data_IF_268582618137
#
_entry.id   IF_268582618137
#
_cell.length_a   1.000
_cell.length_b   1.000
_cell.length_c   1.000
_cell.angle_alpha   90.00
_cell.angle_beta   90.00
_cell.angle_gamma   90.00
#
_symmetry.space_group_name_H-M   'P 1'
#
loop_
_entity.id
_entity.type
_entity.pdbx_description
1 polymer ?
#
# COMPACT_ATOMS: atom_id res chain seq x y z
N UNK A 1 -18.94 3.88 7.20
CA UNK A 1 -18.74 2.75 7.40
C UNK A 1 -17.11 2.49 6.43
N UNK A 2 -17.26 1.42 7.65
CA UNK A 2 -15.73 0.98 6.83
C UNK A 2 -15.59 -0.81 6.71
N UNK A 3 -15.15 -1.11 5.55
CA UNK A 3 -15.06 -2.34 4.88
C UNK A 3 -13.91 -2.94 4.74
N UNK A 4 -13.65 -4.13 5.20
CA UNK A 4 -12.29 -5.17 4.65
C UNK A 4 -12.86 -5.96 4.20
N UNK A 5 -12.61 -5.67 2.53
CA UNK A 5 -13.54 -6.79 1.35
C UNK A 5 -12.69 -7.91 1.41
N UNK A 6 -11.58 -7.91 1.88
CA UNK A 6 -10.67 -9.45 1.68
C UNK A 6 -11.47 -10.66 2.61
N UNK A 7 -12.34 -10.23 3.32
CA UNK A 7 -12.73 -11.34 3.90
C UNK A 7 -14.20 -11.85 3.77
N UNK A 8 -14.61 -10.90 2.17
CA UNK A 8 -16.09 -11.66 1.95
C UNK A 8 -15.82 -11.71 0.44
N UNK A 9 -16.55 -12.45 0.25
CA UNK A 9 -17.30 -12.60 -1.30
C UNK A 9 -17.53 -11.65 -1.88
N UNK A 10 -17.72 -11.04 -3.19
CA UNK A 10 -18.50 -9.87 -3.90
C UNK A 10 -19.97 -10.68 -3.85
N UNK A 11 -20.49 -11.55 -4.06
CA UNK A 11 -21.93 -12.26 -3.41
C UNK A 11 -22.32 -11.37 -2.33
N UNK A 12 -21.49 -11.81 -1.16
CA UNK A 12 -21.50 -11.59 0.26
C UNK A 12 -21.98 -10.28 0.37
N UNK A 13 -20.72 -8.75 -0.20
CA UNK A 13 -21.18 -8.18 -0.37
C UNK A 13 -22.59 -7.73 -0.79
N UNK A 14 -22.76 -8.03 -1.99
CA UNK A 14 -23.60 -7.59 -3.01
C UNK A 14 -25.31 -8.17 -1.86
N UNK A 15 -25.46 -9.04 -1.44
CA UNK A 15 -26.65 -9.43 -0.81
C UNK A 15 -26.64 -8.88 0.51
N UNK A 16 -25.57 -7.93 1.19
CA UNK A 16 -26.03 -6.92 2.23
C UNK A 16 -26.27 -6.01 1.90
N UNK A 17 -26.13 -5.49 1.00
CA UNK A 17 -26.35 -4.57 0.32
C UNK A 17 -27.53 -4.26 -0.49
N UNK A 18 -28.07 -5.58 -1.42
CA UNK A 18 -29.38 -5.68 -1.65
C UNK A 18 -30.34 -5.68 -0.18
N UNK A 19 -29.76 -6.44 0.67
CA UNK A 19 -30.86 -6.77 1.76
C UNK A 19 -30.83 -5.49 2.72
N UNK A 20 -29.73 -4.34 3.02
CA UNK A 20 -30.13 -3.34 3.74
C UNK A 20 -30.86 -2.57 2.79
N UNK A 21 -30.78 -2.35 1.15
CA UNK A 21 -31.61 -1.52 0.45
C UNK A 21 -32.71 -1.65 0.25
N UNK A 22 -33.58 -2.93 0.96
CA UNK A 22 -35.01 -3.18 1.01
C UNK A 22 -35.70 -2.21 1.66
N UNK A 23 -37.23 -2.36 1.09
CA UNK A 23 -38.17 -1.15 2.30
C UNK A 23 -38.57 -2.27 3.51
N UNK A 24 -38.32 -0.88 4.36
CA UNK A 24 -38.34 -1.03 6.02
C UNK A 24 -37.23 -1.24 6.25
N UNK A 25 -35.88 -1.34 5.59
CA UNK A 25 -34.39 -1.24 6.25
C UNK A 25 -34.33 0.26 5.95
N UNK A 26 -33.09 0.91 5.83
CA UNK A 26 -32.43 1.77 5.11
C UNK A 26 -32.93 2.28 3.86
N UNK A 27 -33.14 1.49 2.88
CA UNK A 27 -33.85 1.34 1.83
C UNK A 27 -33.03 2.04 0.54
N UNK A 28 -33.91 3.36 0.19
CA UNK A 28 -33.49 4.41 -0.68
C UNK A 28 -32.62 5.35 -0.22
N UNK A 29 -32.35 4.76 0.91
CA UNK A 29 -31.86 6.16 1.67
C UNK A 29 -30.00 5.65 1.54
N UNK A 30 -29.86 4.23 1.64
CA UNK A 30 -28.33 3.56 1.49
C UNK A 30 -27.97 4.14 -0.08
N UNK A 31 -28.47 3.62 -0.90
CA UNK A 31 -28.00 4.07 -2.27
C UNK A 31 -27.66 6.01 -2.98
N UNK A 32 -28.78 6.53 -2.17
CA UNK A 32 -28.69 8.17 -1.97
C UNK A 32 -26.94 8.44 -1.24
N UNK A 33 -26.73 7.68 -0.23
CA UNK A 33 -25.88 8.02 0.31
C UNK A 33 -24.49 7.26 -0.45
N UNK A 34 -24.65 6.55 -0.69
CA UNK A 34 -23.43 5.57 -1.48
C UNK A 34 -23.23 6.36 -2.81
N UNK A 35 -23.95 7.30 -3.65
CA UNK A 35 -23.87 8.29 -4.72
C UNK A 35 -23.21 9.39 -4.00
N UNK A 36 -23.31 9.79 -2.69
CA UNK A 36 -22.96 10.87 -2.65
C UNK A 36 -21.45 10.71 -1.25
N UNK A 37 -21.21 9.44 -1.23
CA UNK A 37 -20.07 9.02 -0.31
C UNK A 37 -19.00 9.35 -1.21
N UNK A 38 -17.60 9.83 -0.19
CA UNK A 38 -16.63 9.78 -0.87
C UNK A 38 -15.55 8.94 -0.19
N UNK A 39 -14.32 8.80 -0.59
CA UNK A 39 -13.31 7.59 0.39
C UNK A 39 -12.86 8.43 1.24
N UNK A 40 -13.03 8.50 2.53
CA UNK A 40 -12.12 8.82 3.39
C UNK A 40 -10.32 8.27 3.71
N UNK A 41 -10.34 6.76 3.61
CA UNK A 41 -9.33 5.93 3.37
C UNK A 41 -9.33 4.70 2.52
N UNK A 42 -8.67 4.60 1.83
CA UNK A 42 -8.25 3.22 1.29
C UNK A 42 -6.52 2.78 1.33
N UNK A 43 -7.24 0.90 1.96
CA UNK A 43 -5.52 0.43 2.13
C UNK A 43 -5.46 -0.37 1.03
N UNK A 44 -4.29 -0.15 -0.01
CA UNK A 44 -4.12 -1.32 -1.00
C UNK A 44 -3.05 -2.00 -0.33
N UNK A 45 -3.07 -3.07 -0.49
CA UNK A 45 -1.75 -3.99 -0.09
C UNK A 45 -1.13 -4.85 -1.38
N UNK A 46 0.02 -4.89 -1.41
CA UNK A 46 0.98 -5.60 -2.14
C UNK A 46 1.83 -6.55 -1.63
N UNK A 47 1.78 -7.86 -1.98
CA UNK A 47 2.30 -8.86 -1.65
C UNK A 47 3.92 -9.34 -2.78
N UNK A 48 4.51 -8.91 -2.20
CA UNK A 48 6.23 -9.32 -2.97
C UNK A 48 6.60 -10.55 -2.19
N UNK A 49 6.57 -11.58 -2.62
CA UNK A 49 7.37 -12.66 -2.65
C UNK A 49 9.05 -13.06 -2.52
N UNK A 50 9.95 -13.50 -2.01
CA UNK A 50 11.35 -13.76 -2.06
C UNK A 50 11.89 -12.32 -1.69
N UNK A 51 10.75 -11.25 -1.18
CA UNK A 51 11.63 -10.35 -0.74
C UNK A 51 11.76 -10.32 0.61
N UNK A 52 12.69 -9.51 1.42
CA UNK A 52 12.68 -9.01 2.69
C UNK A 52 13.17 -7.48 2.73
N UNK A 53 12.70 -7.03 3.86
CA UNK A 53 12.51 -5.80 4.15
C UNK A 53 13.99 -4.74 4.16
N UNK A 54 15.32 -5.72 4.29
CA UNK A 54 16.28 -5.30 4.53
C UNK A 54 17.13 -5.18 3.05
N UNK A 55 16.56 -6.15 1.83
CA UNK A 55 17.27 -6.20 0.91
C UNK A 55 17.28 -5.14 0.17
N UNK A 56 16.44 -3.72 0.12
CA UNK A 56 16.55 -2.59 -0.60
C UNK A 56 16.50 -1.86 -0.03
N UNK A 57 16.58 -0.69 0.14
CA UNK A 57 16.52 0.83 0.37
C UNK A 57 15.31 1.24 -0.36
N UNK A 58 14.08 1.52 0.33
CA UNK A 58 12.81 1.69 0.04
C UNK A 58 12.55 3.04 0.29
N UNK A 59 11.79 3.29 -0.67
CA UNK A 59 11.56 5.19 -0.52
C UNK A 59 9.69 5.12 -1.21
N UNK A 60 9.16 6.07 -0.30
CA UNK A 60 7.44 6.25 -1.20
C UNK A 60 7.52 7.74 -1.11
N UNK A 61 7.56 7.90 -2.71
CA UNK A 61 7.23 9.51 -2.74
C UNK A 61 6.29 10.34 -2.06
N UNK A 62 6.46 11.85 -2.01
CA UNK A 62 5.69 12.34 -0.91
C UNK A 62 5.58 11.74 0.23
N UNK A 63 6.17 10.95 0.97
CA UNK A 63 6.24 11.02 2.47
C UNK A 63 7.72 11.71 2.68
N UNK A 64 7.17 11.98 4.06
CA UNK A 64 8.01 13.20 4.72
C UNK A 64 8.61 12.78 6.14
N UNK A 65 8.04 11.74 6.23
CA UNK A 65 8.37 11.25 7.95
C UNK A 65 8.52 9.46 8.01
N UNK A 66 9.28 8.99 8.39
CA UNK A 66 9.36 7.46 9.03
C UNK A 66 9.54 6.85 10.34
N UNK A 67 9.34 5.37 10.84
CA UNK A 67 9.72 4.39 11.57
C UNK A 67 9.98 3.61 11.04
N UNK A 68 11.24 3.24 11.77
CA UNK A 68 11.68 1.63 11.72
C UNK A 68 11.61 0.91 13.25
N UNK A 69 10.67 -0.07 13.21
CA UNK A 69 10.55 -0.79 14.18
C UNK A 69 11.54 -2.19 14.36
N UNK A 70 12.03 -2.34 15.27
CA UNK A 70 13.51 -2.81 15.55
C UNK A 70 13.05 -4.10 15.04
N UNK A 71 14.86 -4.35 14.83
CA UNK A 71 15.21 -5.58 14.29
C UNK A 71 15.39 -6.75 15.20
N UNK A 72 14.94 -6.73 16.74
CA UNK A 72 15.12 -7.77 17.87
C UNK A 72 13.86 -7.46 18.38
N UNK A 73 13.19 -7.01 17.78
CA UNK A 73 11.18 -7.03 18.45
C UNK A 73 10.49 -8.05 17.63
N UNK A 74 9.05 -8.27 18.31
CA UNK A 74 8.25 -9.18 18.20
C UNK A 74 7.73 -9.14 16.38
N UNK A 75 7.87 -7.66 15.86
CA UNK A 75 8.09 -8.07 14.30
C UNK A 75 8.33 -6.48 13.73
N UNK A 76 9.60 -7.02 12.78
CA UNK A 76 9.91 -6.00 12.38
C UNK A 76 9.19 -5.22 11.25
N UNK A 77 9.34 -3.31 11.12
CA UNK A 77 8.90 -3.31 9.98
C UNK A 77 8.97 -1.76 9.91
N UNK A 78 8.98 -1.24 8.53
CA UNK A 78 9.30 0.34 8.09
C UNK A 78 7.80 0.59 8.06
N UNK A 79 7.68 1.79 8.69
CA UNK A 79 6.67 3.05 8.00
C UNK A 79 7.38 4.05 7.56
N UNK A 80 6.70 4.67 6.37
CA UNK A 80 7.06 5.69 5.08
C UNK A 80 5.79 6.76 5.34
N UNK A 81 5.47 8.15 5.70
CA UNK A 81 4.74 8.77 4.91
C UNK A 81 4.29 10.34 4.89
N UNK A 82 3.56 10.40 4.95
CA UNK A 82 2.66 11.95 5.27
C UNK A 82 1.21 12.29 5.65
N UNK A 83 0.32 12.80 5.87
CA UNK A 83 -1.06 12.87 6.35
C UNK A 83 -1.81 12.63 5.14
N UNK A 84 -1.21 12.19 3.66
CA UNK A 84 -2.17 11.84 2.54
C UNK A 84 -1.95 9.86 2.03
N UNK A 85 -0.64 10.41 2.67
CA UNK A 85 -0.04 8.95 1.86
C UNK A 85 1.04 8.02 2.82
N UNK A 86 0.42 6.76 3.45
CA UNK A 86 1.49 6.06 4.46
C UNK A 86 1.43 4.90 3.90
N UNK A 87 2.81 4.31 3.88
CA UNK A 87 3.56 2.96 3.76
C UNK A 87 3.54 2.22 5.08
N UNK A 88 2.89 1.17 4.87
CA UNK A 88 3.42 0.01 5.93
C UNK A 88 3.84 -0.96 5.69
N UNK A 89 5.29 -1.46 5.78
CA UNK A 89 5.98 -2.49 4.69
C UNK A 89 6.57 -3.27 6.19
N UNK A 90 6.26 -4.36 5.90
CA UNK A 90 6.11 -5.70 7.40
C UNK A 90 6.45 -7.55 6.66
N UNK A 91 7.27 -7.43 7.09
CA UNK A 91 7.64 -9.37 6.99
C UNK A 91 6.30 -9.87 7.68
N UNK A 92 5.31 -10.58 6.20
CA UNK A 92 4.07 -11.22 6.81
C UNK A 92 4.25 -12.76 6.24
N UNK A 93 3.56 -13.19 7.67
CA UNK A 93 3.64 -14.93 7.43
C UNK A 93 2.57 -15.26 6.80
N UNK A 94 3.01 -15.91 5.52
CA UNK A 94 2.30 -17.31 4.27
C UNK A 94 2.66 -18.43 5.33
N UNK A 95 1.30 -19.09 5.79
CA UNK A 95 1.41 -20.67 5.87
C UNK A 95 0.61 -21.31 5.00
N UNK A 96 0.82 -21.83 3.71
CA UNK A 96 -0.29 -21.97 2.89
C UNK A 96 -0.73 -23.53 3.42
N UNK A 97 0.05 -24.20 3.94
CA UNK A 97 -0.17 -25.49 4.23
C UNK A 97 -0.42 -25.65 5.46
N UNK A 98 -1.03 -24.98 6.13
CA UNK A 98 -2.09 -24.67 7.27
C UNK A 98 -3.02 -24.75 7.45
N UNK A 99 -4.12 -25.57 7.19
CA UNK A 99 -5.64 -25.62 7.03
C UNK A 99 -5.90 -24.79 8.08
N UNK A 100 -7.06 -23.84 7.32
CA UNK A 100 -8.18 -22.61 7.73
C UNK A 100 -8.67 -22.87 9.18
N UNK A 101 -9.23 -24.28 9.10
CA UNK A 101 -9.62 -24.68 10.44
C UNK A 101 -8.73 -24.72 11.29
N UNK A 102 -7.65 -25.06 11.36
CA UNK A 102 -6.38 -25.27 12.23
C UNK A 102 -6.05 -23.56 12.40
N UNK A 103 -6.03 -22.83 11.44
CA UNK A 103 -6.00 -20.94 11.82
C UNK A 103 -7.35 -20.80 13.23
N UNK A 104 -8.66 -20.93 13.16
CA UNK A 104 -9.38 -20.55 13.57
C UNK A 104 -9.72 -21.41 15.04
N UNK A 105 -8.94 -22.61 15.34
CA UNK A 105 -8.80 -23.09 16.43
C UNK A 105 -8.19 -22.78 17.34
N UNK A 106 -7.42 -22.19 17.25
CA UNK A 106 -5.88 -21.70 18.52
C UNK A 106 -5.98 -20.10 18.19
N UNK A 107 -5.55 -19.91 19.38
CA UNK A 107 -5.46 -17.95 19.52
C UNK A 107 -4.05 -17.95 19.18
N UNK A 108 -3.11 -19.17 18.84
CA UNK A 108 -1.94 -18.26 18.53
C UNK A 108 -1.38 -19.91 17.88
N UNK A 109 -0.63 -19.74 16.75
CA UNK A 109 -0.15 -20.74 15.46
C UNK A 109 1.11 -20.68 15.44
N UNK A 110 1.75 -21.21 16.53
CA UNK A 110 3.53 -21.53 16.09
C UNK A 110 3.75 -22.22 14.64
N UNK A 111 4.52 -22.23 13.58
CA UNK A 111 5.15 -22.22 12.69
C UNK A 111 6.56 -22.37 12.45
N UNK A 112 7.06 -23.40 11.92
CA UNK A 112 8.62 -23.44 11.76
C UNK A 112 8.49 -22.96 10.55
N UNK A 113 10.39 -22.12 10.86
CA UNK A 113 10.42 -21.75 9.51
C UNK A 113 10.09 -21.95 7.77
N UNK A 114 10.20 -23.03 8.06
CA UNK A 114 10.13 -23.84 6.36
C UNK A 114 8.93 -23.53 5.92
N UNK A 115 7.98 -23.84 6.63
CA UNK A 115 6.55 -23.17 6.87
C UNK A 115 6.07 -21.91 6.49
N UNK A 116 7.18 -21.40 6.51
CA UNK A 116 6.94 -19.71 6.12
C UNK A 116 7.01 -19.20 4.41
N UNK A 117 6.34 -18.91 3.83
CA UNK A 117 6.52 -18.42 2.30
C UNK A 117 7.31 -16.55 2.63
N UNK A 118 8.82 -16.78 2.41
CA UNK A 118 9.34 -15.46 2.83
C UNK A 118 8.37 -14.41 1.51
N UNK A 119 8.21 -13.49 2.02
CA UNK A 119 7.05 -12.32 1.20
C UNK A 119 7.41 -11.10 2.38
N UNK A 120 7.40 -10.12 1.42
CA UNK A 120 7.55 -8.42 2.35
C UNK A 120 5.77 -8.12 1.88
N UNK A 121 4.72 -7.84 2.86
CA UNK A 121 3.99 -7.10 2.52
C UNK A 121 4.13 -5.30 2.64
N UNK A 122 3.51 -4.61 1.34
CA UNK A 122 3.43 -3.21 1.24
C UNK A 122 2.00 -3.01 1.30
N UNK A 123 1.95 -2.50 2.47
CA UNK A 123 0.55 -1.84 2.66
C UNK A 123 0.32 -0.13 2.57
N UNK A 124 -0.47 0.15 1.39
CA UNK A 124 -0.16 1.84 0.54
C UNK A 124 -1.60 1.74 1.47
N UNK A 125 -1.38 2.96 2.10
CA UNK A 125 -2.88 3.69 2.94
C UNK A 125 -3.08 5.05 1.80
N UNK A 126 -3.95 5.03 1.48
CA UNK A 126 -4.43 6.90 0.72
C UNK A 126 -5.69 7.41 1.53
N UNK A 127 -5.16 8.24 2.20
CA UNK A 127 -6.32 9.24 2.16
C UNK A 127 -6.95 10.48 1.54
N UNK A 128 -7.33 10.58 0.46
CA UNK A 128 -7.50 11.30 -0.48
C UNK A 128 -7.73 13.06 -0.17
N UNK A 129 -8.06 13.24 1.09
CA UNK A 129 -9.19 14.09 1.48
C UNK A 129 -10.38 14.72 1.01
N UNK A 130 -11.39 15.62 1.78
CA UNK A 130 -12.77 15.58 1.96
C UNK A 130 -12.80 15.53 -0.08
N UNK A 131 -13.84 14.75 -0.11
CA UNK A 131 -14.77 15.01 -1.58
C UNK A 131 -13.74 15.07 -2.69
N UNK A 132 -12.31 14.48 -2.71
CA UNK A 132 -11.54 14.64 -3.90
C UNK A 132 -11.82 13.00 -4.42
N UNK A 133 -12.00 11.79 -3.52
CA UNK A 133 -12.13 10.81 -4.14
C UNK A 133 -13.65 10.16 -4.11
N UNK A 134 -14.33 10.44 -4.65
CA UNK A 134 -16.06 10.12 -4.78
C UNK A 134 -15.91 8.88 -5.08
N UNK A 135 -16.74 7.38 -3.85
CA UNK A 135 -16.74 6.64 -4.01
C UNK A 135 -17.22 5.28 -5.63
N UNK A 136 -18.46 6.72 -6.45
CA UNK A 136 -18.48 6.11 -7.76
C UNK A 136 -17.42 5.68 -8.65
N UNK A 137 -15.97 6.59 -8.56
CA UNK A 137 -15.39 6.83 -9.00
C UNK A 137 -13.57 6.18 -8.36
N UNK A 138 -13.77 5.09 -7.66
CA UNK A 138 -12.74 4.60 -6.98
C UNK A 138 -11.73 4.21 -7.93
N UNK A 139 -11.89 3.47 -9.71
CA UNK A 139 -11.12 3.53 -10.20
C UNK A 139 -10.13 4.88 -11.11
N UNK A 140 -10.59 5.41 -10.64
CA UNK A 140 -9.76 7.21 -10.94
C UNK A 140 -8.84 7.40 -10.05
N UNK A 141 -8.16 6.60 -8.98
CA UNK A 141 -7.62 6.53 -8.02
C UNK A 141 -5.76 6.95 -8.79
N UNK A 142 -5.40 7.42 -8.43
CA UNK A 142 -3.86 7.55 -8.85
C UNK A 142 -3.49 6.11 -8.18
N UNK A 143 -2.44 5.61 -9.22
CA UNK A 143 -1.33 4.56 -9.34
C UNK A 143 -0.58 4.79 -8.06
N UNK A 144 -0.59 4.14 -6.83
CA UNK A 144 -0.06 3.94 -5.38
C UNK A 144 1.20 3.32 -5.38
N UNK A 145 1.06 2.09 -6.55
CA UNK A 145 2.53 1.57 -6.56
C UNK A 145 3.45 2.02 -7.35
N UNK A 146 3.48 3.09 -7.77
CA UNK A 146 4.25 3.61 -8.86
C UNK A 146 5.00 4.84 -7.96
N UNK A 147 4.44 5.13 -6.36
CA UNK A 147 4.76 6.32 -5.70
C UNK A 147 5.87 5.45 -5.01
N UNK A 148 6.33 3.90 -4.84
CA UNK A 148 6.89 3.40 -4.52
C UNK A 148 8.87 2.92 -5.43
N UNK A 149 9.38 3.63 -4.71
CA UNK A 149 10.70 3.15 -5.86
C UNK A 149 11.96 2.44 -4.46
N UNK A 150 12.57 1.47 -5.42
CA UNK A 150 13.16 0.71 -4.71
C UNK A 150 15.00 0.90 -4.52
N UNK A 151 16.18 1.10 -4.20
CA UNK A 151 17.31 1.13 -4.13
C UNK A 151 17.76 -0.19 -4.14
N UNK A 152 19.23 -0.16 -4.67
CA UNK A 152 19.96 -1.16 -4.49
C UNK A 152 20.71 -0.84 -3.18
N UNK A 153 21.15 -1.43 -2.27
CA UNK A 153 21.78 -1.40 -1.33
C UNK A 153 23.55 -0.73 -1.18
N UNK A 154 23.93 -1.46 -2.26
CA UNK A 154 25.28 -1.24 -2.71
C UNK A 154 25.59 0.25 -3.06
N UNK A 155 24.10 1.31 -3.13
CA UNK A 155 24.39 2.63 -3.00
C UNK A 155 25.25 2.98 -1.76
N UNK A 156 25.55 2.35 -0.96
CA UNK A 156 25.54 2.73 0.45
C UNK A 156 27.21 2.87 0.84
N UNK A 157 27.72 2.16 -0.13
CA UNK A 157 29.24 1.91 -0.66
C UNK A 157 29.84 3.06 -1.59
N UNK A 158 29.20 3.36 -2.29
CA UNK A 158 29.06 4.72 -3.44
C UNK A 158 29.93 5.57 -2.33
N UNK A 159 31.34 5.57 -2.90
CA UNK A 159 32.23 6.71 -2.63
C UNK A 159 31.93 8.33 -2.94
N UNK A 160 30.64 8.61 -4.16
CA UNK A 160 29.98 9.49 -4.66
C UNK A 160 28.70 9.77 -3.66
N UNK A 161 28.09 9.12 -2.79
CA UNK A 161 26.96 9.33 -1.64
C UNK A 161 27.97 9.83 -0.79
N UNK A 162 26.92 10.93 -0.31
CA UNK A 162 26.89 11.73 0.82
C UNK A 162 27.48 10.88 2.28
N UNK A 163 28.43 10.77 2.74
CA UNK A 163 28.51 9.75 4.00
C UNK A 163 28.07 9.97 5.07
N UNK A 164 27.40 10.78 5.03
CA UNK A 164 26.03 11.37 6.75
C UNK A 164 24.82 10.85 6.21
N UNK A 165 24.62 10.76 4.85
CA UNK A 165 23.65 10.36 4.29
C UNK A 165 23.57 8.84 4.12
N UNK A 166 24.85 7.57 4.29
CA UNK A 166 24.81 6.60 3.96
C UNK A 166 24.87 6.34 4.99
N UNK A 167 25.72 6.68 6.49
CA UNK A 167 25.57 6.28 7.58
C UNK A 167 24.17 6.21 8.26
N UNK A 168 23.14 7.19 8.13
CA UNK A 168 22.20 7.20 8.43
C UNK A 168 21.02 6.20 7.71
N UNK A 169 21.30 5.90 6.37
CA UNK A 169 20.62 4.91 5.97
C UNK A 169 21.29 3.39 5.97
N UNK A 170 22.87 3.50 6.80
CA UNK A 170 23.20 1.88 7.56
C UNK A 170 22.61 1.34 9.00
N UNK A 171 22.16 2.90 9.28
CA UNK A 171 21.55 2.63 11.11
C UNK A 171 19.95 2.50 11.01
N UNK A 172 19.63 2.44 9.32
CA UNK A 172 18.37 1.89 9.11
C UNK A 172 17.82 3.23 9.48
N UNK A 173 17.72 4.25 9.53
CA UNK A 173 17.38 5.77 9.31
C UNK A 173 16.25 5.36 8.08
N UNK A 174 15.08 5.81 8.66
CA UNK A 174 13.75 5.74 7.12
C UNK A 174 14.82 6.68 6.03
N UNK A 175 14.62 6.30 4.84
CA UNK A 175 14.93 7.37 3.85
C UNK A 175 14.70 9.28 3.90
N UNK A 176 13.02 9.22 4.18
CA UNK A 176 12.65 10.77 4.32
C UNK A 176 13.62 11.10 5.23
N UNK A 177 13.61 10.28 6.33
CA UNK A 177 14.24 11.33 7.28
C UNK A 177 15.72 11.22 7.49
N UNK A 178 16.33 10.20 6.76
CA UNK A 178 17.87 10.07 6.38
C UNK A 178 18.14 11.62 5.71
N UNK A 179 17.28 11.86 4.50
CA UNK A 179 16.95 13.00 3.82
C UNK A 179 17.48 13.90 4.36
N UNK A 180 16.10 14.25 4.99
CA UNK A 180 15.69 15.59 5.95
C UNK A 180 16.98 16.12 6.92
N UNK A 181 17.76 14.98 7.32
CA UNK A 181 18.59 15.15 8.62
C UNK A 181 20.09 15.01 8.29
N UNK A 182 20.57 14.36 7.57
CA UNK A 182 22.24 14.64 6.85
C UNK A 182 22.52 15.80 6.82
N UNK A 183 23.80 15.57 7.06
CA UNK A 183 25.00 17.02 6.79
C UNK A 183 25.71 16.86 5.73
N UNK A 184 25.21 18.00 4.57
CA UNK A 184 25.84 17.85 3.04
C UNK A 184 27.53 17.88 3.69
N UNK A 185 28.52 17.06 2.71
CA UNK A 185 29.86 17.32 2.92
C UNK A 185 30.19 18.27 1.95
N UNK A 186 31.37 19.11 2.46
CA UNK A 186 32.15 20.07 1.41
C UNK A 186 33.21 19.54 0.77
N UNK A 187 33.43 17.82 0.81
CA UNK A 187 34.30 17.39 -0.47
C UNK A 187 33.49 16.04 -0.48
N UNK A 188 33.50 15.27 -1.42
CA UNK A 188 33.35 13.66 -2.00
C UNK A 188 34.21 13.35 -2.98
N UNK A 189 34.81 11.79 -2.49
CA UNK A 189 35.44 11.39 -3.07
C UNK A 189 36.91 12.32 -3.75
N UNK A 190 37.56 13.08 -2.52
CA UNK A 190 38.57 13.81 -2.59
C UNK A 190 38.82 15.17 -3.14
N UNK A 191 37.08 15.50 -3.90
CA UNK A 191 36.80 16.70 -4.55
C UNK A 191 36.30 17.82 -3.46
N UNK A 192 36.59 19.06 -4.26
CA UNK A 192 35.25 20.04 -3.14
C UNK A 192 33.94 20.27 -3.86
N UNK A 193 33.26 19.94 -3.17
CA UNK A 193 31.63 20.34 -3.71
C UNK A 193 30.66 21.34 -3.09
N UNK A 194 29.21 22.00 -3.17
CA UNK A 194 29.12 22.64 -2.81
C UNK A 194 28.31 22.08 -1.56
N UNK A 195 28.72 22.34 -0.68
CA UNK A 195 27.82 22.05 1.36
C UNK A 195 26.05 22.36 0.73
N UNK A 196 25.64 23.55 -0.18
CA UNK A 196 24.41 23.71 0.13
C UNK A 196 23.41 22.37 0.20
N UNK A 197 22.68 22.55 1.17
CA UNK A 197 21.23 21.78 0.96
C UNK A 197 20.83 21.23 -0.41
N UNK A 198 19.97 21.95 -1.07
CA UNK A 198 19.71 21.86 -2.22
C UNK A 198 20.28 21.10 -3.28
N UNK A 199 21.91 21.56 -3.02
CA UNK A 199 23.08 20.73 -4.17
C UNK A 199 23.62 19.69 -4.01
N UNK A 200 23.52 19.62 -3.02
CA UNK A 200 24.00 18.09 -2.14
C UNK A 200 22.68 16.77 -2.18
N UNK A 201 21.55 17.69 -2.03
CA UNK A 201 20.18 16.94 -2.49
C UNK A 201 19.63 16.53 -3.78
N UNK A 202 20.25 17.18 -5.01
CA UNK A 202 20.36 16.62 -6.66
C UNK A 202 21.60 16.04 -6.33
N UNK A 203 22.72 15.79 -5.81
CA UNK A 203 24.08 15.30 -6.03
C UNK A 203 22.94 13.27 -5.69
N UNK A 204 22.59 13.73 -4.46
CA UNK A 204 21.85 12.41 -3.87
C UNK A 204 20.81 11.54 -4.71
N UNK A 205 19.85 12.31 -5.23
CA UNK A 205 19.23 11.65 -6.24
C UNK A 205 19.54 11.48 -7.53
N UNK A 206 20.34 12.22 -8.07
CA UNK A 206 20.87 11.65 -9.10
C UNK A 206 21.78 10.16 -9.04
N UNK A 207 22.64 10.04 -7.76
CA UNK A 207 22.98 8.99 -7.54
C UNK A 207 22.59 7.78 -7.53
N UNK A 208 21.77 7.87 -6.46
CA UNK A 208 20.23 6.79 -6.04
C UNK A 208 19.58 6.81 -7.39
N UNK A 209 19.54 7.07 -8.26
CA UNK A 209 18.62 6.91 -9.41
C UNK A 209 19.77 6.30 -10.30
N UNK A 210 21.24 6.08 -10.34
CA UNK A 210 21.90 4.94 -10.64
C UNK A 210 21.34 3.26 -10.05
N UNK A 211 21.39 3.38 -8.58
CA UNK A 211 21.08 2.12 -7.92
C UNK A 211 19.17 1.86 -8.12
N UNK A 212 18.36 2.64 -8.51
CA UNK A 212 16.98 2.79 -8.47
C UNK A 212 16.90 0.91 -9.23
N UNK A 213 16.30 -0.22 -8.63
CA UNK A 213 15.82 -1.52 -8.89
C UNK A 213 14.19 -1.44 -9.24
N UNK A 214 13.95 -1.60 -10.66
CA UNK A 214 12.59 -2.05 -10.87
C UNK A 214 11.82 -3.89 -10.61
N UNK A 215 11.81 -3.02 -9.39
CA UNK A 215 11.28 -5.25 -8.35
C UNK A 215 10.13 -5.58 -9.71
N UNK A 216 9.14 -4.34 -9.84
CA UNK A 216 7.96 -5.07 -10.23
C UNK A 216 7.51 -4.06 -11.45
N UNK A 217 6.88 -4.19 -12.41
CA UNK A 217 6.15 -3.12 -13.23
C UNK A 217 4.93 -2.26 -12.73
N UNK A 218 5.11 -1.18 -11.74
CA UNK A 218 4.15 -0.55 -11.38
C UNK A 218 2.37 -0.61 -11.94
N UNK A 219 2.87 -0.55 -13.37
CA UNK A 219 1.42 0.21 -14.11
C UNK A 219 0.61 -1.52 -14.26
N UNK A 220 1.75 -2.49 -14.86
CA UNK A 220 1.36 -3.81 -15.43
C UNK A 220 0.28 -4.22 -13.36
N UNK A 221 0.47 -4.15 -12.29
CA UNK A 221 0.18 -4.26 -11.10
C UNK A 221 -0.97 -3.44 -10.83
N UNK A 222 -0.82 -2.03 -11.35
CA UNK A 222 -2.26 -1.18 -10.94
C UNK A 222 -3.12 -1.24 -12.05
N UNK A 223 -3.21 -2.33 -13.42
CA UNK A 223 -3.99 -2.33 -14.54
C UNK A 223 -5.04 -3.48 -13.92
N UNK A 224 -4.18 -4.56 -12.86
CA UNK A 224 -5.37 -5.20 -12.02
C UNK A 224 -6.09 -4.36 -10.93
N UNK A 225 -5.71 -3.33 -10.73
CA UNK A 225 -6.97 -2.63 -9.95
C UNK A 225 -8.26 -2.94 -10.24
N UNK A 226 -8.99 -2.92 -11.02
CA UNK A 226 -10.64 -2.81 -11.75
C UNK A 226 -10.68 -4.62 -11.03
N UNK A 227 -10.08 -5.67 -10.87
CA UNK A 227 -10.20 -7.38 -10.73
C UNK A 227 -10.59 -7.22 -9.04
N UNK A 228 -9.59 -6.17 -8.35
CA UNK A 228 -9.25 -5.87 -7.21
C UNK A 228 -10.91 -5.47 -7.06
N UNK A 229 -10.97 -4.27 -7.46
CA UNK A 229 -12.11 -3.30 -6.88
C UNK A 229 -13.52 -4.37 -7.13
N UNK A 230 -13.85 -5.06 -8.31
CA UNK A 230 -14.95 -5.84 -8.64
C UNK A 230 -15.03 -6.87 -7.03
N UNK A 231 -14.01 -7.51 -6.17
CA UNK A 231 -14.34 -7.63 -5.05
C UNK A 231 -15.60 -7.07 -4.39
N UNK A 232 -15.59 -5.88 -4.59
CA UNK A 232 -16.66 -5.11 -3.68
C UNK A 232 -18.14 -5.56 -4.22
N UNK A 233 -18.41 -6.30 -5.30
CA UNK A 233 -19.63 -6.39 -5.48
C UNK A 233 -20.32 -5.04 -5.92
N UNK A 234 -21.82 -5.49 -5.67
CA UNK A 234 -22.46 -4.56 -6.13
C UNK A 234 -22.08 -2.73 -5.81
N UNK A 235 -21.33 -3.02 -4.32
CA UNK A 235 -20.49 -1.30 -4.13
C UNK A 235 -19.09 -0.95 -5.24
N UNK A 236 -18.95 -1.74 -6.65
CA UNK A 236 -17.99 -1.23 -7.34
C UNK A 236 -18.81 -0.98 -8.58
N UNK A 237 -20.46 -1.26 -8.81
CA UNK A 237 -20.92 -1.32 -9.77
C UNK A 237 -22.01 0.00 -9.21
N UNK A 238 -21.81 1.53 -9.74
CA UNK A 238 -22.44 2.78 -9.39
C UNK A 238 -23.64 2.73 -10.10
N UNK A 239 -23.68 1.99 -11.27
CA UNK A 239 -25.26 2.09 -12.03
C UNK A 239 -26.43 1.47 -11.59
N UNK A 240 -25.42 0.15 -10.35
CA UNK A 240 -26.47 -0.55 -9.47
C UNK A 240 -27.38 0.06 -8.44
N UNK A 241 -26.80 1.56 -7.99
CA UNK A 241 -27.71 2.23 -6.86
C UNK A 241 -28.73 3.06 -7.17
N UNK A 242 -28.52 2.97 -8.70
CA UNK A 242 -29.81 3.45 -9.31
C UNK A 242 -31.23 2.39 -9.17
N UNK A 243 -32.31 2.68 -8.64
CA UNK A 243 -32.84 1.69 -8.43
C UNK A 243 -33.65 0.62 -9.18
N UNK A 244 -34.03 1.46 -10.85
CA UNK A 244 -34.54 0.75 -12.21
C UNK A 244 -33.46 0.09 -12.42
N UNK A 245 -32.48 0.49 -12.69
CA UNK A 245 -31.01 -0.83 -13.05
C UNK A 245 -30.97 -1.72 -12.12
N UNK A 246 -31.22 -1.56 -10.65
CA UNK A 246 -30.95 -2.74 -9.24
C UNK A 246 -31.64 -3.78 -9.78
N UNK A 247 -33.21 -2.87 -10.05
CA UNK A 247 -34.49 -4.14 -10.26
C UNK A 247 -34.59 -4.96 -11.12
N UNK A 248 -33.76 -4.47 -12.51
CA UNK A 248 -33.89 -5.36 -13.73
C UNK A 248 -32.54 -6.17 -13.92
N UNK A 249 -31.76 -5.72 -13.11
CA UNK A 249 -30.41 -6.85 -12.90
C UNK A 249 -30.36 -8.04 -11.85
N UNK A 250 -31.02 -7.55 -10.59
CA UNK A 250 -31.95 -8.15 -9.66
C UNK A 250 -33.01 -9.62 -10.35
N UNK A 251 -33.53 -9.27 -11.27
CA UNK A 251 -34.69 -9.87 -11.86
C UNK A 251 -34.35 -10.87 -13.10
N UNK A 252 -32.51 -10.87 -13.53
CA UNK A 252 -31.64 -11.35 -13.89
C UNK A 252 -31.17 -12.24 -13.63
N UNK A 253 -30.77 -11.87 -12.50
CA UNK A 253 -30.16 -12.49 -11.24
C UNK A 253 -30.88 -14.16 -10.33
N UNK A 254 -32.26 -13.72 -10.82
CA UNK A 254 -33.14 -15.08 -10.36
C UNK A 254 -33.57 -15.69 -11.19
N UNK A 255 -33.32 -15.91 -12.42
CA UNK A 255 -33.61 -16.49 -13.70
C UNK A 255 -32.35 -17.47 -14.01
N UNK A 256 -30.82 -16.88 -13.54
CA UNK A 256 -29.97 -17.74 -14.18
C UNK A 256 -29.27 -18.61 -12.69
N UNK A 257 -29.97 -18.85 -11.50
CA UNK A 257 -29.72 -19.65 -10.79
C UNK A 257 -30.59 -20.54 -10.22
#
# INVERSE_FOLDING_TARGET
>A
MELSPQHYSAKQITDLFVWLGRKGRIGKYLYRGLRNAWITTIHYALDVVGMKIHDYLIRLVGARSGDFNDLHGKQEGLRLGSTTIVASIYEKADAPGVATERRYEQAVLLLDEQQFRRFLRLELRLSPGKQKLMFNNLLSMENLVSKLAFYDRNALVDSELEPDFSRLLREYVPYPVARADYQPSASLNGKQVSPAKKAADKRVDKLMERYRVELFDSEAVWAMLPLVVAKLGILAQPQYWQFKHRQKWLQLRLKDG
#
